data_IF_091571661810
#
_entry.id   IF_091571661810
#
_cell.length_a   1.000
_cell.length_b   1.000
_cell.length_c   1.000
_cell.angle_alpha   90.00
_cell.angle_beta   90.00
_cell.angle_gamma   90.00
#
_symmetry.space_group_name_H-M   'P 1'
#
loop_
_entity.id
_entity.type
_entity.pdbx_description
1 polymer ?
#
# COMPACT_ATOMS: atom_id res chain seq x y z
N UNK A 1 -17.42 10.64 -15.05
CA UNK A 1 -17.40 11.79 -14.10
C UNK A 1 -16.25 11.31 -13.17
N UNK A 2 -15.58 11.71 -12.55
CA UNK A 2 -14.28 11.46 -11.51
C UNK A 2 -15.02 12.08 -9.98
N UNK A 3 -15.11 11.11 -9.47
CA UNK A 3 -15.46 11.21 -8.32
C UNK A 3 -14.54 12.06 -7.69
N UNK A 4 -14.73 13.21 -7.01
CA UNK A 4 -13.71 14.37 -6.04
C UNK A 4 -13.63 13.10 -4.74
N UNK A 5 -12.69 12.52 -4.54
CA UNK A 5 -12.15 11.89 -3.33
C UNK A 5 -12.46 12.43 -1.85
N UNK A 6 -14.08 12.28 -1.35
CA UNK A 6 -14.23 12.83 -0.28
C UNK A 6 -13.22 12.70 1.08
N UNK A 7 -12.12 13.68 1.04
CA UNK A 7 -11.36 13.22 1.57
C UNK A 7 -11.84 14.50 3.02
N UNK A 8 -12.78 15.19 2.83
CA UNK A 8 -13.04 16.41 3.44
C UNK A 8 -12.71 16.30 5.00
N UNK A 9 -13.02 15.38 5.68
CA UNK A 9 -13.29 15.16 7.46
C UNK A 9 -12.02 15.09 7.87
N UNK A 10 -10.94 14.44 6.73
CA UNK A 10 -9.45 14.50 7.24
C UNK A 10 -9.05 15.67 8.08
N UNK A 11 -9.48 16.71 7.11
CA UNK A 11 -9.03 17.76 7.43
C UNK A 11 -9.47 18.86 8.95
N UNK A 12 -10.54 18.12 9.46
CA UNK A 12 -10.82 18.88 10.42
C UNK A 12 -10.91 17.83 11.63
N UNK A 13 -9.43 16.95 11.54
CA UNK A 13 -9.50 15.86 12.57
C UNK A 13 -8.39 16.63 13.23
N UNK A 14 -7.89 16.25 14.76
CA UNK A 14 -7.28 16.57 15.38
C UNK A 14 -5.32 15.75 14.85
N UNK A 15 -4.46 16.83 15.12
CA UNK A 15 -3.54 16.00 15.08
C UNK A 15 -3.04 14.79 15.90
N UNK A 16 -4.14 13.92 16.49
CA UNK A 16 -3.75 12.79 17.27
C UNK A 16 -3.92 11.81 16.70
N UNK A 17 -3.47 10.73 17.16
CA UNK A 17 -3.45 9.11 17.26
C UNK A 17 -5.01 9.00 17.36
N UNK A 18 -6.02 8.48 16.60
CA UNK A 18 -7.06 7.55 16.73
C UNK A 18 -7.10 6.64 15.90
N UNK A 19 -8.01 5.54 16.42
CA UNK A 19 -8.56 4.51 15.66
C UNK A 19 -9.47 4.61 14.57
N UNK A 20 -9.25 3.76 13.88
CA UNK A 20 -9.74 3.42 12.18
C UNK A 20 -10.35 2.18 12.02
N UNK A 21 -11.22 2.34 10.91
CA UNK A 21 -11.57 1.08 10.18
C UNK A 21 -10.94 1.26 9.07
N UNK A 22 -10.75 0.36 7.92
CA UNK A 22 -11.30 0.60 6.45
C UNK A 22 -10.62 -0.92 5.87
N UNK A 23 -11.39 -1.25 4.36
CA UNK A 23 -11.30 -2.08 3.54
C UNK A 23 -9.91 -2.20 2.75
N UNK A 24 -9.41 -3.03 2.92
CA UNK A 24 -8.29 -3.53 1.68
C UNK A 24 -9.50 -3.53 0.21
N UNK A 25 -8.59 -2.65 -0.76
CA UNK A 25 -9.24 -2.36 -2.00
C UNK A 25 -8.07 -2.82 -3.10
N UNK A 26 -6.72 -2.66 -3.02
CA UNK A 26 -5.90 -3.00 -4.14
C UNK A 26 -4.38 -2.42 -3.52
N UNK A 27 -3.02 -3.08 -4.13
CA UNK A 27 -2.10 -2.42 -3.51
C UNK A 27 -1.49 -1.65 -5.19
N UNK A 28 -0.71 -1.07 -4.99
CA UNK A 28 0.38 -0.15 -6.04
C UNK A 28 2.02 -0.05 -5.22
N UNK A 29 2.28 0.36 -6.07
CA UNK A 29 3.71 1.14 -6.33
C UNK A 29 3.75 2.50 -6.79
N UNK A 30 4.87 3.56 -5.87
CA UNK A 30 4.86 4.45 -6.02
C UNK A 30 6.47 5.10 -6.66
N UNK A 31 7.07 5.61 -7.10
CA UNK A 31 8.24 5.96 -7.26
C UNK A 31 9.31 7.08 -7.07
N UNK A 32 9.87 7.25 -6.03
CA UNK A 32 10.63 8.08 -5.25
C UNK A 32 12.12 8.33 -6.13
N UNK A 33 12.21 9.50 -6.79
CA UNK A 33 13.60 10.20 -6.74
C UNK A 33 14.27 10.71 -6.03
N UNK A 34 15.62 9.74 -5.97
CA UNK A 34 16.34 10.66 -4.74
C UNK A 34 17.25 11.72 -5.59
N UNK A 35 17.53 13.04 -5.25
CA UNK A 35 18.54 13.98 -5.62
C UNK A 35 19.79 13.78 -5.17
N UNK A 36 19.60 13.19 -4.17
CA UNK A 36 20.95 13.26 -3.29
C UNK A 36 22.18 12.76 -3.73
N UNK A 37 21.85 12.32 -5.20
CA UNK A 37 23.52 11.43 -5.44
C UNK A 37 23.41 11.91 -7.12
N UNK A 38 24.73 12.43 -8.06
CA UNK A 38 25.01 12.27 -9.36
C UNK A 38 24.21 11.00 -10.24
N UNK A 39 23.93 10.07 -9.32
CA UNK A 39 23.29 8.25 -9.75
C UNK A 39 21.33 9.15 -9.80
N UNK A 40 20.88 9.22 -10.78
CA UNK A 40 19.07 8.79 -10.83
C UNK A 40 19.12 7.38 -10.56
N UNK A 41 18.99 7.16 -8.83
CA UNK A 41 18.31 5.76 -8.22
C UNK A 41 16.88 6.01 -8.45
N UNK A 42 16.37 5.32 -8.97
CA UNK A 42 14.86 5.46 -9.11
C UNK A 42 14.66 4.45 -7.74
N UNK A 43 13.87 4.62 -6.67
CA UNK A 43 13.61 3.87 -5.66
C UNK A 43 11.96 3.75 -5.86
N UNK A 44 11.47 2.44 -5.61
CA UNK A 44 10.16 2.34 -5.86
C UNK A 44 10.17 1.50 -4.11
N UNK A 45 8.51 2.05 -3.85
CA UNK A 45 7.91 1.59 -2.29
C UNK A 45 6.37 1.31 -3.05
N UNK A 46 6.51 0.05 -2.08
CA UNK A 46 5.09 -0.49 -2.18
C UNK A 46 3.98 0.07 -1.58
N UNK A 47 2.86 0.41 -1.85
CA UNK A 47 1.38 1.30 -1.68
C UNK A 47 0.14 0.24 -1.74
N UNK A 48 -0.41 0.41 -0.45
CA UNK A 48 -1.58 -0.10 -0.04
C UNK A 48 -2.69 0.70 -0.19
N UNK A 49 -4.24 0.76 -0.90
CA UNK A 49 -5.22 1.50 -1.05
C UNK A 49 -6.31 0.83 -0.06
N UNK A 50 -6.61 1.54 0.72
CA UNK A 50 -7.44 1.35 1.82
C UNK A 50 -8.76 2.20 1.60
N UNK A 51 -10.12 1.78 1.55
CA UNK A 51 -11.50 2.38 1.09
C UNK A 51 -12.44 1.75 2.24
N UNK A 52 -13.50 3.02 2.47
CA UNK A 52 -14.30 3.22 3.44
C UNK A 52 -14.17 3.55 4.82
N UNK A 53 -13.21 4.34 4.66
CA UNK A 53 -12.41 4.84 6.25
C UNK A 53 -13.42 5.33 7.09
N UNK A 54 -13.45 4.85 8.21
CA UNK A 54 -14.19 5.43 9.23
C UNK A 54 -13.51 5.30 10.98
N UNK A 55 -13.77 6.02 11.68
CA UNK A 55 -13.60 6.70 13.03
C UNK A 55 -13.95 5.36 13.52
N UNK A 56 -13.53 5.37 14.87
CA UNK A 56 -14.24 4.48 15.99
C UNK A 56 -16.22 4.89 16.47
N UNK A 57 -16.57 6.00 15.72
CA UNK A 57 -18.08 6.13 15.72
C UNK A 57 -19.00 5.62 14.65
N UNK A 58 -17.65 5.05 13.34
CA UNK A 58 -18.75 4.79 12.09
C UNK A 58 -18.88 5.90 11.26
N UNK A 59 -18.33 6.93 11.31
CA UNK A 59 -18.65 8.08 10.38
C UNK A 59 -17.25 7.82 9.42
N UNK A 60 -17.57 8.02 7.97
CA UNK A 60 -16.99 7.69 7.15
C UNK A 60 -16.21 9.23 6.99
N UNK A 61 -15.03 8.97 6.81
CA UNK A 61 -13.53 10.05 6.64
C UNK A 61 -13.30 10.29 5.39
N UNK A 62 -12.93 8.93 5.13
CA UNK A 62 -12.40 8.73 3.57
C UNK A 62 -13.08 7.96 2.79
N UNK A 63 -13.33 7.92 1.35
CA UNK A 63 -13.79 7.04 0.44
C UNK A 63 -12.31 6.02 0.21
N UNK A 64 -11.07 6.88 0.28
CA UNK A 64 -10.00 5.97 -0.12
C UNK A 64 -8.46 6.72 -0.12
N UNK A 65 -8.01 6.48 1.01
CA UNK A 65 -6.93 6.57 1.47
C UNK A 65 -5.02 5.86 0.65
N UNK A 66 -4.45 5.79 0.10
CA UNK A 66 -3.28 5.33 0.02
C UNK A 66 -2.40 5.41 0.92
N UNK A 67 -1.97 4.54 1.70
CA UNK A 67 -0.24 4.19 2.14
C UNK A 67 0.71 3.52 1.97
N UNK A 68 1.78 3.45 2.71
CA UNK A 68 2.67 2.53 2.25
C UNK A 68 2.42 1.37 3.26
N UNK A 69 2.88 0.00 1.98
CA UNK A 69 2.14 -1.10 2.13
C UNK A 69 3.47 -1.80 3.25
N UNK A 70 3.33 -1.79 4.33
CA UNK A 70 4.43 -1.75 5.37
C UNK A 70 4.55 -3.45 5.95
N UNK A 71 5.25 -4.20 6.42
CA UNK A 71 4.87 -5.35 7.43
C UNK A 71 3.92 -5.30 8.02
N UNK A 72 3.76 -4.27 9.03
CA UNK A 72 2.18 -4.28 9.74
C UNK A 72 1.18 -4.83 8.68
N UNK A 73 1.12 -5.04 7.36
CA UNK A 73 -0.31 -5.07 6.68
C UNK A 73 0.33 -6.67 6.07
N UNK A 74 1.31 -6.82 5.50
CA UNK A 74 2.06 -7.49 4.90
C UNK A 74 2.19 -8.99 5.66
N UNK A 75 2.25 -9.16 7.00
CA UNK A 75 2.09 -10.30 7.74
C UNK A 75 0.85 -11.10 7.40
N UNK A 76 -0.47 -10.54 7.77
CA UNK A 76 -1.66 -10.89 6.89
C UNK A 76 -1.38 -11.72 5.76
N UNK A 77 -0.26 -11.69 5.27
CA UNK A 77 -0.49 -12.76 3.68
C UNK A 77 -1.56 -11.93 2.69
N UNK A 78 -1.51 -12.61 1.21
CA UNK A 78 -2.39 -11.88 -0.03
C UNK A 78 -3.68 -11.11 0.63
N UNK A 79 -4.11 -10.07 0.71
CA UNK A 79 -5.10 -9.38 0.96
C UNK A 79 -6.23 -9.45 0.01
N UNK A 80 -7.88 -9.81 0.12
CA UNK A 80 -8.36 -9.53 -0.78
C UNK A 80 -9.73 -8.32 -0.60
N UNK A 81 -9.62 -8.01 -1.24
CA UNK A 81 -10.66 -6.67 -1.73
C UNK A 81 -11.67 -6.64 -0.48
N UNK A 82 -12.25 -5.92 0.06
CA UNK A 82 -13.12 -6.16 1.08
C UNK A 82 -12.80 -6.68 2.20
N UNK A 83 -11.46 -7.44 2.76
CA UNK A 83 -10.76 -7.53 3.97
C UNK A 83 -10.81 -6.16 5.17
N UNK A 84 -10.93 -6.11 6.56
CA UNK A 84 -11.24 -5.08 7.38
C UNK A 84 -10.02 -5.39 8.12
N UNK A 85 -9.46 -3.80 8.59
CA UNK A 85 -8.90 -3.37 8.88
C UNK A 85 -8.95 -2.72 10.38
N UNK A 86 -8.55 -2.74 11.49
CA UNK A 86 -8.14 -1.72 12.44
C UNK A 86 -7.30 -0.91 12.36
N UNK A 87 -6.65 0.29 12.53
CA UNK A 87 -5.46 0.95 12.88
C UNK A 87 -5.82 1.68 13.62
N UNK A 88 -4.45 2.36 14.06
CA UNK A 88 -3.99 4.05 14.59
C UNK A 88 -3.49 4.59 13.57
N UNK A 89 -3.93 5.82 13.28
CA UNK A 89 -3.22 6.40 12.71
C UNK A 89 -3.48 8.34 12.93
N UNK A 90 -2.88 8.81 12.69
CA UNK A 90 -3.07 10.47 12.46
C UNK A 90 -2.93 11.12 11.35
N UNK A 91 -3.84 12.25 11.13
CA UNK A 91 -4.36 13.02 10.51
C UNK A 91 -2.74 13.96 10.06
N UNK A 92 -2.65 14.17 8.49
CA UNK A 92 -1.40 14.68 8.34
C UNK A 92 -1.76 15.41 7.09
N UNK A 93 -1.20 16.62 6.78
CA UNK A 93 -1.40 17.86 5.67
C UNK A 93 -0.01 17.29 4.49
N UNK A 94 -0.57 17.21 3.40
CA UNK A 94 0.29 17.49 2.36
C UNK A 94 0.15 18.27 1.53
N UNK A 95 1.22 18.79 0.56
CA UNK A 95 0.88 19.05 -0.84
C UNK A 95 1.28 18.05 -2.13
N UNK A 96 0.52 18.26 -3.03
CA UNK A 96 0.58 17.21 -4.15
C UNK A 96 0.42 18.41 -5.24
N UNK A 97 1.18 18.09 -5.98
CA UNK A 97 1.42 18.26 -7.68
C UNK A 97 3.37 18.46 -7.88
N UNK A 98 3.18 18.24 -9.29
CA UNK A 98 4.74 18.96 -9.61
C UNK A 98 4.90 20.24 -10.20
N UNK A 99 3.47 20.86 -10.01
CA UNK A 99 3.16 22.02 -10.76
C UNK A 99 1.83 22.96 -11.03
N UNK A 100 1.14 22.53 -9.67
CA UNK A 100 0.23 23.36 -8.76
C UNK A 100 0.27 22.70 -7.75
N UNK A 101 1.03 22.89 -6.51
CA UNK A 101 0.57 22.96 -5.22
C UNK A 101 -0.49 22.60 -4.35
N UNK A 102 -1.73 21.54 -4.34
CA UNK A 102 -2.59 21.42 -4.07
C UNK A 102 -2.86 21.32 -2.08
N UNK A 103 -2.55 21.43 -1.44
CA UNK A 103 -3.32 21.08 -0.29
C UNK A 103 -4.08 19.64 -0.15
N UNK A 104 -3.93 19.06 0.01
CA UNK A 104 -4.20 17.83 0.35
C UNK A 104 -4.33 16.83 2.04
N UNK A 105 -4.55 16.19 2.40
CA UNK A 105 -4.66 15.18 3.88
C UNK A 105 -4.56 13.95 3.30
N UNK A 106 -3.77 13.22 4.45
CA UNK A 106 -3.39 11.96 4.55
C UNK A 106 -3.56 11.57 5.81
N UNK A 107 -4.20 10.22 5.88
CA UNK A 107 -3.57 9.32 7.45
C UNK A 107 -2.60 8.66 7.32
N UNK A 108 -1.68 8.91 8.22
CA UNK A 108 0.05 8.59 8.27
C UNK A 108 0.33 8.05 9.48
N UNK A 109 1.37 7.25 8.62
CA UNK A 109 1.91 6.40 10.54
C UNK A 109 0.49 5.69 10.84
N UNK A 110 0.31 4.63 9.73
CA UNK A 110 -0.58 3.64 10.04
C UNK A 110 0.15 2.71 11.43
N UNK A 111 -0.02 2.20 12.69
CA UNK A 111 0.20 1.75 13.27
C UNK A 111 -0.87 0.54 13.86
N UNK A 112 -0.71 -0.37 14.63
CA UNK A 112 -1.16 -1.69 15.39
C UNK A 112 -2.52 -1.88 14.43
N UNK A 113 -1.76 -2.20 13.04
CA UNK A 113 -2.87 -2.89 12.47
C UNK A 113 -3.12 -4.35 12.69
N UNK A 114 -4.64 -4.66 12.45
CA UNK A 114 -5.41 -5.60 12.85
C UNK A 114 -5.99 -6.25 11.66
N UNK A 115 -5.91 -6.89 11.32
CA UNK A 115 -7.30 -7.84 10.00
C UNK A 115 -8.22 -8.01 11.61
N UNK A 116 -9.13 -7.98 11.10
CA UNK A 116 -10.79 -7.99 11.67
C UNK A 116 -11.41 -9.15 11.12
N UNK A 117 -11.39 -9.10 10.13
CA UNK A 117 -12.22 -10.23 8.93
C UNK A 117 -11.76 -10.36 7.57
N UNK A 118 -11.58 -11.46 7.04
CA UNK A 118 -10.93 -12.53 6.09
C UNK A 118 -11.49 -13.65 5.63
N UNK A 119 -12.58 -13.71 4.52
CA UNK A 119 -13.05 -14.81 4.21
C UNK A 119 -12.24 -15.60 3.44
N UNK A 120 -11.28 -16.27 3.64
CA UNK A 120 -10.01 -16.85 2.51
C UNK A 120 -8.63 -17.09 3.25
N UNK A 121 -8.67 -18.43 2.86
CA UNK A 121 -7.05 -18.78 2.94
C UNK A 121 -6.11 -17.62 2.88
N UNK A 122 -5.04 -17.45 4.10
CA UNK A 122 -3.96 -16.84 4.19
C UNK A 122 -2.90 -17.94 3.27
N UNK A 123 -2.90 -16.60 2.31
CA UNK A 123 -1.06 -17.34 1.47
C UNK A 123 -0.34 -16.19 1.78
N UNK A 124 0.96 -16.40 2.22
CA UNK A 124 1.53 -16.00 3.08
C UNK A 124 2.44 -15.05 1.79
N UNK A 125 2.75 -13.74 2.27
CA UNK A 125 3.13 -12.64 1.36
C UNK A 125 5.11 -12.48 1.87
N UNK A 126 5.66 -12.10 1.01
CA UNK A 126 7.04 -11.52 1.45
C UNK A 126 7.62 -10.62 2.50
N UNK A 127 8.14 -10.73 3.72
CA UNK A 127 8.03 -9.35 4.61
C UNK A 127 9.00 -8.20 3.99
N UNK A 128 10.12 -8.94 3.30
CA UNK A 128 10.89 -7.80 2.61
C UNK A 128 10.53 -6.80 1.80
N UNK A 129 11.12 -5.46 1.34
CA UNK A 129 11.06 -4.52 0.80
C UNK A 129 10.75 -4.68 -0.62
N UNK A 130 11.39 -5.35 -1.07
CA UNK A 130 12.09 -5.72 -2.53
C UNK A 130 11.10 -6.46 -3.21
N UNK A 131 11.02 -7.36 -2.31
CA UNK A 131 9.99 -8.50 -2.84
C UNK A 131 8.33 -8.36 -2.61
N UNK A 132 8.49 -7.13 -1.44
CA UNK A 132 6.86 -6.65 -1.60
C UNK A 132 6.42 -5.57 -2.60
N UNK A 133 7.07 -4.64 -3.20
CA UNK A 133 7.56 -4.27 -4.14
C UNK A 133 7.10 -4.82 -5.83
N UNK A 134 8.22 -6.06 -5.74
CA UNK A 134 7.87 -7.32 -6.70
C UNK A 134 6.56 -7.55 -6.80
N UNK A 135 5.73 -7.73 -5.72
CA UNK A 135 4.56 -8.25 -5.84
C UNK A 135 3.50 -7.38 -5.91
N UNK A 136 3.78 -6.17 -5.82
CA UNK A 136 2.80 -4.95 -5.77
C UNK A 136 2.78 -4.19 -7.30
N UNK A 137 3.86 -5.00 -8.40
CA UNK A 137 4.35 -4.38 -9.36
C UNK A 137 3.06 -5.31 -10.43
N UNK A 138 3.19 -6.71 -10.32
CA UNK A 138 2.68 -7.58 -10.46
C UNK A 138 0.98 -7.92 -10.50
N UNK A 139 0.64 -7.07 -9.10
CA UNK A 139 -0.69 -7.21 -8.72
C UNK A 139 -1.47 -5.71 -9.76
N UNK A 140 -0.16 -4.86 -9.36
CA UNK A 140 -0.89 -3.58 -9.82
C UNK A 140 -1.48 -3.13 -11.73
N UNK A 141 -2.25 -2.62 -11.91
CA UNK A 141 -3.15 -2.61 -12.74
C UNK A 141 -2.35 -1.60 -13.86
N UNK A 142 -1.45 -0.38 -13.29
CA UNK A 142 -0.61 0.17 -13.62
C UNK A 142 0.74 0.17 -14.35
N UNK A 143 1.15 -1.25 -13.87
CA UNK A 143 2.13 -1.50 -14.48
C UNK A 143 2.31 -2.07 -15.48
N UNK A 144 1.39 -2.92 -15.94
CA UNK A 144 1.17 -3.28 -17.78
C UNK A 144 0.79 -1.69 -18.32
N UNK A 145 0.64 -0.72 -18.11
CA UNK A 145 0.25 0.23 -19.14
C UNK A 145 1.45 0.77 -19.21
N UNK A 146 2.14 0.70 -18.09
CA UNK A 146 3.73 1.35 -18.03
C UNK A 146 5.56 0.86 -18.84
N UNK A 147 4.63 -0.37 -18.43
CA UNK A 147 5.98 -1.50 -19.23
C UNK A 147 5.84 -1.60 -20.54
N UNK A 148 5.67 -0.22 -21.42
CA UNK A 148 5.62 -0.30 -22.93
C UNK A 148 6.86 -1.15 -23.23
N UNK A 149 7.84 -1.94 -22.80
CA UNK A 149 9.14 -2.52 -23.24
C UNK A 149 9.74 -2.67 -22.81
N UNK A 150 10.39 -3.40 -21.32
CA UNK A 150 11.33 -3.48 -20.46
C UNK A 150 12.05 -2.63 -19.84
N UNK A 151 11.05 -2.39 -18.37
CA UNK A 151 11.90 -1.48 -17.92
C UNK A 151 13.09 -1.81 -16.80
N UNK A 152 13.98 -2.11 -17.51
CA UNK A 152 15.03 -2.69 -16.69
C UNK A 152 15.58 -2.05 -15.08
N UNK A 153 15.02 -1.15 -14.84
CA UNK A 153 15.08 -0.82 -13.18
C UNK A 153 14.22 -1.42 -12.55
N UNK A 154 12.69 -2.11 -13.18
CA UNK A 154 11.54 -2.68 -12.26
C UNK A 154 12.09 -4.51 -12.25
N UNK A 155 12.94 -5.10 -13.15
CA UNK A 155 13.58 -6.49 -13.33
C UNK A 155 13.75 -7.00 -11.93
N UNK A 156 15.06 -6.40 -11.18
CA UNK A 156 15.49 -6.69 -10.08
C UNK A 156 14.26 -7.04 -8.72
N UNK A 157 13.20 -6.08 -8.92
CA UNK A 157 12.04 -6.10 -7.86
C UNK A 157 11.18 -7.64 -7.96
N UNK A 158 11.27 -7.72 -9.52
CA UNK A 158 10.21 -8.58 -10.23
C UNK A 158 10.67 -10.31 -9.60
N UNK A 159 12.01 -10.41 -10.00
CA UNK A 159 12.83 -11.03 -9.90
C UNK A 159 12.88 -11.62 -8.71
N UNK A 160 13.38 -10.59 -7.52
CA UNK A 160 13.28 -10.60 -5.78
C UNK A 160 12.03 -11.47 -5.23
N UNK A 161 10.44 -11.34 -6.17
CA UNK A 161 9.33 -11.67 -5.56
C UNK A 161 9.54 -13.24 -6.28
N UNK A 162 9.83 -13.13 -7.36
CA UNK A 162 9.60 -14.60 -8.17
C UNK A 162 10.83 -15.67 -7.10
N UNK A 163 11.79 -15.08 -6.91
CA UNK A 163 12.42 -16.20 -6.06
C UNK A 163 12.20 -16.46 -4.66
N UNK A 164 11.51 -15.50 -3.92
CA UNK A 164 11.15 -15.82 -2.79
C UNK A 164 10.08 -17.07 -3.34
N UNK A 165 9.03 -16.73 -3.87
CA UNK A 165 7.68 -17.41 -4.26
C UNK A 165 8.30 -18.71 -4.72
N UNK A 166 9.34 -19.10 -5.36
CA UNK A 166 10.11 -20.66 -5.42
C UNK A 166 10.67 -21.08 -4.15
N UNK A 167 11.17 -20.09 -3.65
CA UNK A 167 11.70 -20.73 -2.22
C UNK A 167 10.60 -21.51 -1.35
N UNK A 168 9.27 -20.68 -1.47
CA UNK A 168 8.20 -20.97 -0.75
C UNK A 168 7.29 -22.71 -1.15
N UNK A 169 7.78 -22.74 -2.72
CA UNK A 169 7.38 -23.39 -3.34
C UNK A 169 8.26 -24.85 -2.99
N UNK A 170 9.53 -24.51 -2.93
CA UNK A 170 10.76 -25.83 -2.34
C UNK A 170 10.84 -26.33 -1.07
N UNK A 171 9.88 -25.47 -0.31
CA UNK A 171 9.90 -25.86 1.50
C UNK A 171 8.55 -26.60 1.51
N UNK A 172 7.61 -26.47 0.71
CA UNK A 172 6.50 -27.32 1.00
C UNK A 172 7.17 -28.36 0.06
N UNK A 173 7.36 -28.43 -0.70
CA UNK A 173 8.27 -29.64 -1.85
C UNK A 173 8.78 -30.78 -0.36
N UNK A 174 9.77 -30.31 0.43
CA UNK A 174 10.72 -31.22 0.74
C UNK A 174 10.08 -31.21 2.55
N UNK A 175 8.74 -31.41 2.63
CA UNK A 175 7.71 -31.43 3.65
C UNK A 175 6.87 -32.32 3.19
N UNK A 176 6.82 -32.97 2.05
CA UNK A 176 6.06 -33.83 1.79
C UNK A 176 6.51 -35.62 1.39
#
# INVERSE_FOLDING_TARGET
MRNSQKRIMIKALPDEYAEYTAEFERVGFKTVMSAFKKTHYTRYIPTICLSNIRDCNGVLIADHIWCNYTYDFSQYGELKPGDLFSFKAKPKHYTKGEYCDVDDYKLSQPKNVKLIAADHNIIPLPTSREELVGYSMIKASHYRRWDNGGNEYVQPYIDAYYNWMDSQLAELQLTC
#
